data_IF_579358518880
#
_entry.id   IF_579358518880
#
_cell.length_a   1.000
_cell.length_b   1.000
_cell.length_c   1.000
_cell.angle_alpha   90.00
_cell.angle_beta   90.00
_cell.angle_gamma   90.00
#
_symmetry.space_group_name_H-M   'P 1'
#
loop_
_entity.id
_entity.type
_entity.pdbx_description
1 polymer ?
#
# COMPACT_ATOMS: atom_id res chain seq x y z
N UNK A 1 2.32 15.91 11.93
CA UNK A 1 2.96 15.29 12.93
C UNK A 1 3.49 13.66 12.74
N UNK A 2 3.44 13.38 11.23
CA UNK A 2 3.80 12.02 10.74
C UNK A 2 5.42 12.52 10.43
N UNK A 3 5.77 13.13 10.10
CA UNK A 3 7.52 13.73 9.68
C UNK A 3 8.13 13.09 11.18
N UNK A 4 7.82 13.22 12.53
CA UNK A 4 7.89 12.74 13.26
C UNK A 4 7.73 11.43 13.76
N UNK A 5 7.09 10.52 13.40
CA UNK A 5 6.57 9.19 13.59
C UNK A 5 7.95 8.26 13.73
N UNK A 6 8.18 7.79 14.84
CA UNK A 6 9.16 6.80 14.89
C UNK A 6 8.97 5.80 13.59
N UNK A 7 10.55 5.35 13.43
CA UNK A 7 10.65 4.46 11.95
C UNK A 7 11.44 3.16 13.15
N UNK A 8 11.02 2.09 12.51
CA UNK A 8 11.09 1.06 12.99
C UNK A 8 12.49 0.05 11.89
N UNK A 9 12.87 -0.10 12.11
CA UNK A 9 13.78 -0.92 11.24
C UNK A 9 14.02 -2.54 11.20
N UNK A 10 13.66 -3.51 10.32
CA UNK A 10 13.16 -4.83 11.27
C UNK A 10 14.10 -5.43 9.85
N UNK A 11 13.93 -6.87 10.01
CA UNK A 11 14.41 -8.10 9.13
C UNK A 11 13.12 -8.44 9.17
N UNK A 12 13.11 -9.61 7.77
CA UNK A 12 11.91 -10.50 7.31
C UNK A 12 10.88 -10.76 8.47
N UNK A 13 11.35 -11.55 9.65
CA UNK A 13 11.25 -12.36 10.76
C UNK A 13 10.35 -10.88 11.83
N UNK A 14 10.94 -9.45 11.76
CA UNK A 14 10.57 -8.83 12.26
C UNK A 14 9.15 -8.06 11.97
N UNK A 15 9.27 -8.02 10.06
CA UNK A 15 8.08 -8.09 10.04
C UNK A 15 6.87 -8.88 10.11
N UNK A 16 6.80 -9.92 10.04
CA UNK A 16 6.11 -10.98 10.24
C UNK A 16 5.54 -11.48 11.36
N UNK A 17 6.46 -10.71 12.32
CA UNK A 17 5.84 -10.51 14.05
C UNK A 17 4.89 -9.62 13.81
N UNK A 18 5.71 -8.33 13.70
CA UNK A 18 4.75 -7.14 13.52
C UNK A 18 3.12 -7.56 12.73
N UNK A 19 3.38 -7.68 11.78
CA UNK A 19 1.84 -7.86 10.86
C UNK A 19 0.92 -8.83 11.64
N UNK A 20 1.86 -10.12 11.91
CA UNK A 20 1.36 -10.99 12.91
C UNK A 20 0.44 -10.61 14.00
N UNK A 21 1.18 -9.91 15.00
CA UNK A 21 0.68 -8.93 16.06
C UNK A 21 -0.56 -8.13 15.49
N UNK A 22 -0.94 -7.61 14.59
CA UNK A 22 -1.84 -6.98 13.59
C UNK A 22 -2.76 -7.46 13.52
N UNK A 23 -2.78 -8.27 12.79
CA UNK A 23 -3.70 -9.54 12.17
C UNK A 23 -4.17 -9.86 13.47
N UNK A 24 -3.37 -10.84 14.82
CA UNK A 24 -4.09 -11.09 15.64
C UNK A 24 -5.46 -10.25 16.64
N UNK A 25 -5.05 -8.97 16.54
CA UNK A 25 -5.91 -8.15 17.06
C UNK A 25 -7.23 -7.45 16.55
N UNK A 26 -7.37 -8.44 15.20
CA UNK A 26 -8.99 -7.95 14.41
C UNK A 26 -9.44 -9.23 14.39
N UNK A 27 -9.19 -10.52 15.17
CA UNK A 27 -10.11 -11.89 15.09
C UNK A 27 -10.46 -12.33 16.35
N UNK A 28 -11.08 -12.81 17.15
CA UNK A 28 -11.53 -13.76 17.93
C UNK A 28 -11.79 -15.07 17.49
N UNK A 29 -11.65 -16.03 16.50
CA UNK A 29 -12.02 -17.05 15.81
C UNK A 29 -11.20 -17.30 14.77
N UNK A 30 -10.30 -18.06 15.11
CA UNK A 30 -9.60 -18.43 13.72
C UNK A 30 -9.84 -19.77 13.21
N UNK A 31 -10.06 -20.37 11.96
CA UNK A 31 -10.37 -21.69 11.51
C UNK A 31 -8.84 -21.95 11.36
N UNK A 32 -7.94 -23.31 10.92
CA UNK A 32 -6.98 -23.60 10.36
C UNK A 32 -6.45 -23.39 8.72
N UNK A 33 -7.64 -23.63 8.44
CA UNK A 33 -7.59 -22.79 6.68
C UNK A 33 -7.30 -21.44 6.71
N UNK A 34 -8.10 -20.56 7.46
CA UNK A 34 -7.52 -19.07 7.67
C UNK A 34 -6.29 -19.16 8.08
N UNK A 35 -5.86 -19.64 9.18
CA UNK A 35 -4.39 -19.97 9.38
C UNK A 35 -3.35 -20.21 8.47
N UNK A 36 -3.91 -20.75 7.77
CA UNK A 36 -2.57 -21.39 6.81
C UNK A 36 -2.38 -20.38 5.63
N UNK A 37 -3.98 -19.72 4.96
CA UNK A 37 -3.35 -18.93 4.13
C UNK A 37 -3.07 -17.56 4.95
N UNK A 38 -3.28 -17.19 5.84
CA UNK A 38 -2.50 -15.65 6.33
C UNK A 38 -0.84 -16.22 6.93
N UNK A 39 -0.72 -17.16 6.80
CA UNK A 39 1.09 -17.59 6.59
C UNK A 39 1.70 -17.67 5.74
N UNK A 40 0.51 -18.29 4.23
CA UNK A 40 1.11 -18.10 3.01
C UNK A 40 1.36 -15.86 2.37
N UNK A 41 0.38 -15.84 3.07
CA UNK A 41 -0.01 -14.14 2.82
C UNK A 41 1.80 -13.63 3.69
N UNK A 42 1.65 -13.81 4.83
CA UNK A 42 2.89 -13.24 5.65
C UNK A 42 4.44 -13.30 5.30
N UNK A 43 4.76 -14.22 4.81
CA UNK A 43 5.38 -15.43 4.33
C UNK A 43 5.68 -14.21 2.85
N UNK A 44 5.11 -14.19 1.98
CA UNK A 44 4.94 -13.29 0.59
C UNK A 44 5.57 -11.75 1.00
N UNK A 45 4.51 -11.25 1.80
CA UNK A 45 4.83 -9.75 2.12
C UNK A 45 5.88 -9.65 3.03
N UNK A 46 6.40 -10.64 3.48
CA UNK A 46 7.92 -10.32 4.67
C UNK A 46 8.87 -10.79 3.25
N UNK A 47 8.74 -10.92 1.96
CA UNK A 47 9.81 -11.46 1.09
C UNK A 47 9.89 -9.91 0.56
N UNK A 48 8.67 -9.06 0.36
CA UNK A 48 8.61 -8.45 -1.07
C UNK A 48 8.21 -7.28 -0.38
N UNK A 49 7.62 -6.82 0.35
CA UNK A 49 6.81 -5.46 1.07
C UNK A 49 8.45 -4.66 1.55
N UNK A 50 8.87 -3.55 1.28
CA UNK A 50 9.76 -2.68 1.58
C UNK A 50 9.69 -1.62 2.91
N UNK A 51 8.42 -1.15 3.21
CA UNK A 51 8.20 -0.82 4.08
C UNK A 51 6.19 -0.61 4.23
N UNK A 52 5.89 -0.96 5.53
CA UNK A 52 4.70 -0.95 6.40
C UNK A 52 4.23 0.35 7.62
N UNK A 53 3.07 0.52 7.17
CA UNK A 53 2.34 1.63 8.40
C UNK A 53 1.83 0.70 9.43
N UNK A 54 2.24 0.53 10.87
CA UNK A 54 1.98 0.08 11.77
C UNK A 54 0.90 0.99 12.09
N UNK A 55 -0.25 0.58 12.23
CA UNK A 55 -1.42 1.34 12.52
C UNK A 55 -1.70 1.23 13.85
N UNK A 56 -1.66 0.79 14.66
CA UNK A 56 -1.24 0.65 15.74
C UNK A 56 -0.76 1.15 17.16
N UNK A 57 0.14 0.82 16.56
CA UNK A 57 1.48 1.68 17.13
C UNK A 57 1.89 3.54 16.29
N UNK A 58 1.29 3.70 15.47
CA UNK A 58 1.48 4.50 14.41
C UNK A 58 3.33 5.08 13.96
N UNK A 59 3.87 3.69 13.79
CA UNK A 59 5.17 3.78 13.45
C UNK A 59 5.34 3.22 11.80
N UNK A 60 6.33 3.99 11.17
CA UNK A 60 7.01 2.85 10.35
C UNK A 60 7.71 2.17 9.78
N UNK A 61 7.06 0.87 9.76
CA UNK A 61 7.92 -0.25 9.62
C UNK A 61 8.99 -0.17 8.33
N UNK A 62 10.34 -0.75 8.20
CA UNK A 62 10.94 -0.39 7.44
C UNK A 62 11.69 -1.88 6.93
N UNK A 63 11.65 -2.65 6.00
CA UNK A 63 11.96 -4.01 5.66
C UNK A 63 13.13 -3.79 5.12
N UNK A 64 14.40 -3.58 5.99
CA UNK A 64 15.70 -3.52 5.45
C UNK A 64 16.79 -4.13 4.17
N UNK A 65 16.13 -5.78 4.23
CA UNK A 65 16.92 -6.55 3.73
C UNK A 65 16.12 -6.66 1.77
N UNK A 66 14.79 -5.89 1.90
CA UNK A 66 13.71 -5.77 0.63
C UNK A 66 14.07 -4.42 0.41
N UNK A 67 14.62 -3.72 0.78
CA UNK A 67 15.43 -1.99 0.71
C UNK A 67 16.20 -2.14 -0.18
N UNK A 68 17.00 -3.13 0.43
CA UNK A 68 18.77 -3.26 -0.02
C UNK A 68 18.48 -4.18 -1.58
N UNK A 69 17.80 -5.37 -1.12
CA UNK A 69 17.46 -6.35 -2.55
C UNK A 69 16.98 -5.09 -3.52
N UNK A 70 16.00 -4.42 -3.66
CA UNK A 70 15.67 -3.71 -4.80
C UNK A 70 16.59 -3.11 -5.04
N UNK A 71 16.75 -1.91 -4.34
CA UNK A 71 17.98 -0.79 -4.69
C UNK A 71 18.97 -1.29 -5.51
N UNK A 72 19.80 -2.60 -5.37
CA UNK A 72 20.47 -3.56 -6.30
C UNK A 72 19.78 -4.59 -7.39
N UNK A 73 18.62 -5.00 -7.24
CA UNK A 73 17.93 -5.13 -8.50
C UNK A 73 17.54 -4.24 -9.34
N UNK A 74 17.07 -2.87 -9.00
CA UNK A 74 16.94 -1.79 -10.06
C UNK A 74 18.13 -0.69 -10.17
N UNK A 75 19.09 -1.23 -9.83
CA UNK A 75 20.01 -0.07 -10.21
C UNK A 75 19.98 1.32 -9.17
N UNK A 76 19.27 1.24 -8.37
CA UNK A 76 18.58 2.27 -7.34
C UNK A 76 19.82 3.02 -6.55
N UNK A 77 19.64 4.13 -6.59
CA UNK A 77 20.75 4.90 -4.97
C UNK A 77 19.85 4.78 -4.24
N UNK A 78 20.79 4.04 -3.20
CA UNK A 78 20.40 3.40 -1.73
C UNK A 78 19.81 4.24 -0.70
N UNK A 79 20.26 5.32 -0.97
CA UNK A 79 19.91 6.28 0.01
C UNK A 79 18.83 7.42 -0.33
N UNK A 80 18.52 7.65 -1.53
CA UNK A 80 17.20 8.40 -2.13
C UNK A 80 16.21 6.84 -2.32
N UNK A 81 16.34 5.36 -2.61
CA UNK A 81 15.62 5.09 -2.23
C UNK A 81 15.54 3.93 -0.57
N UNK A 82 16.00 4.31 -0.06
CA UNK A 82 15.14 4.44 1.57
C UNK A 82 14.65 5.40 1.98
N UNK A 83 15.15 6.93 1.39
CA UNK A 83 13.87 7.96 1.42
C UNK A 83 12.67 7.79 1.14
N UNK A 84 12.70 7.42 -0.06
CA UNK A 84 11.69 7.50 -0.94
C UNK A 84 10.52 6.44 -0.59
N UNK A 85 10.97 5.03 -0.08
CA UNK A 85 10.07 3.85 0.37
C UNK A 85 9.67 4.43 2.02
N UNK A 86 10.64 5.48 2.50
CA UNK A 86 9.85 5.74 4.02
C UNK A 86 9.28 7.37 3.96
N UNK A 87 9.29 8.16 2.98
CA UNK A 87 8.61 8.72 2.66
C UNK A 87 6.92 8.09 2.24
N UNK A 88 7.00 7.04 1.21
CA UNK A 88 5.58 6.32 0.77
C UNK A 88 5.04 6.04 2.33
N UNK A 89 5.71 5.50 2.91
CA UNK A 89 4.96 4.95 3.87
C UNK A 89 5.01 5.60 4.86
N UNK A 90 5.31 6.92 5.62
CA UNK A 90 4.85 8.00 6.02
C UNK A 90 3.30 8.72 5.67
N UNK A 91 3.87 8.70 4.02
CA UNK A 91 2.28 9.62 3.60
C UNK A 91 1.00 8.65 3.88
N UNK A 92 1.29 7.01 3.60
CA UNK A 92 0.12 6.27 3.54
C UNK A 92 -0.04 6.24 5.39
N UNK A 93 0.67 6.35 5.90
CA UNK A 93 0.70 6.77 7.74
C UNK A 93 -0.68 7.87 7.75
N UNK A 94 0.04 8.91 7.06
CA UNK A 94 -1.16 10.66 6.86
C UNK A 94 -2.54 9.66 6.72
N UNK A 95 -2.59 8.97 5.41
CA UNK A 95 -3.41 8.62 5.12
C UNK A 95 -4.67 7.80 5.74
N UNK A 96 -4.26 6.54 6.32
CA UNK A 96 -4.76 5.94 7.61
C UNK A 96 -5.31 6.56 8.69
N UNK A 97 -4.65 7.55 8.81
CA UNK A 97 -4.87 8.24 10.43
C UNK A 97 -5.79 9.55 9.85
N UNK A 98 -5.99 10.39 8.85
CA UNK A 98 -7.01 10.75 8.30
C UNK A 98 -8.44 9.76 7.97
N UNK A 99 -8.45 8.47 7.73
CA UNK A 99 -9.06 8.14 7.36
C UNK A 99 -9.00 6.36 8.27
N UNK A 100 -9.75 6.72 9.45
CA UNK A 100 -9.71 5.26 10.27
C UNK A 100 -10.48 4.15 10.37
N UNK A 101 -11.39 4.63 9.55
CA UNK A 101 -12.75 3.57 8.87
C UNK A 101 -12.36 2.93 8.08
N UNK A 102 -10.55 3.12 7.11
CA UNK A 102 -10.38 2.07 6.43
C UNK A 102 -9.68 0.91 6.73
N UNK A 103 -9.24 1.03 7.80
CA UNK A 103 -8.58 -0.46 8.69
C UNK A 103 -9.42 -1.50 8.65
N UNK A 104 -10.83 -1.23 9.63
CA UNK A 104 -11.93 -2.15 9.36
C UNK A 104 -12.60 -2.54 8.14
N UNK A 105 -12.51 -1.51 7.36
CA UNK A 105 -13.18 -1.98 6.12
C UNK A 105 -11.94 -3.19 5.05
N UNK A 106 -10.83 -2.67 5.44
CA UNK A 106 -9.36 -4.06 4.97
C UNK A 106 -10.15 -4.94 5.64
N UNK A 107 -9.69 -4.79 6.79
CA UNK A 107 -9.90 -6.46 7.85
C UNK A 107 -11.09 -7.00 7.66
N UNK A 108 -12.47 -6.34 7.14
CA UNK A 108 -13.43 -6.82 6.75
C UNK A 108 -13.20 -7.58 4.76
N UNK A 109 -12.73 -6.89 3.86
CA UNK A 109 -12.25 -7.74 3.08
C UNK A 109 -11.46 -8.49 3.14
N UNK A 110 -10.59 -8.84 3.92
CA UNK A 110 -9.50 -9.81 4.12
C UNK A 110 -10.43 -11.04 4.45
N UNK A 111 -11.14 -10.74 5.57
CA UNK A 111 -11.86 -12.05 5.95
C UNK A 111 -13.02 -12.79 4.97
N UNK A 112 -13.85 -11.85 4.25
CA UNK A 112 -14.52 -12.02 3.01
C UNK A 112 -13.97 -12.30 1.67
N UNK A 113 -12.72 -13.04 1.88
CA UNK A 113 -11.58 -13.60 1.31
C UNK A 113 -12.68 -15.28 0.57
N UNK A 114 -12.30 -15.86 -0.51
CA UNK A 114 -11.90 -15.02 -1.77
C UNK A 114 -13.15 -14.20 -2.24
N UNK A 115 -14.28 -13.96 -1.76
CA UNK A 115 -15.38 -13.73 -2.64
C UNK A 115 -15.75 -12.11 -2.87
N UNK A 116 -14.63 -11.25 -2.24
CA UNK A 116 -14.42 -10.12 -2.48
C UNK A 116 -12.80 -9.45 -2.61
N UNK A 117 -12.02 -10.49 -3.17
CA UNK A 117 -10.78 -10.53 -3.76
C UNK A 117 -10.73 -9.52 -4.56
N UNK A 118 -11.43 -8.96 -5.67
CA UNK A 118 -11.15 -7.76 -6.36
C UNK A 118 -11.44 -6.14 -5.52
N UNK A 119 -12.15 -6.42 -4.74
CA UNK A 119 -12.23 -4.82 -3.73
C UNK A 119 -11.60 -4.83 -2.58
N UNK A 120 -10.74 -6.13 -2.48
CA UNK A 120 -9.47 -5.88 -1.25
C UNK A 120 -8.26 -5.47 -2.30
N UNK A 121 -8.33 -5.76 -3.79
CA UNK A 121 -7.06 -5.57 -4.60
C UNK A 121 -6.87 -4.59 -4.90
N UNK A 122 -8.19 -3.51 -5.44
CA UNK A 122 -8.64 -2.15 -5.66
C UNK A 122 -8.09 -0.92 -4.63
N UNK A 123 -8.58 -1.44 -3.50
CA UNK A 123 -8.30 -0.78 -2.21
C UNK A 123 -6.91 -0.76 -1.87
N UNK A 124 -6.02 -1.89 -2.30
CA UNK A 124 -4.92 -1.78 -1.92
C UNK A 124 -3.93 -1.34 -2.91
N UNK A 125 -3.91 -1.84 -3.74
CA UNK A 125 -3.69 -0.54 -5.06
C UNK A 125 -3.95 0.92 -5.04
N UNK A 126 -4.99 1.55 -4.60
CA UNK A 126 -5.01 2.45 -4.55
C UNK A 126 -4.57 3.40 -3.17
N UNK A 127 -4.31 2.87 -1.91
CA UNK A 127 -3.79 3.13 -0.71
C UNK A 127 -1.93 2.88 -1.34
N UNK A 128 -1.74 2.33 -2.02
CA UNK A 128 -0.10 2.29 -2.70
C UNK A 128 0.32 3.33 -3.98
N UNK A 129 -1.01 3.82 -4.55
CA UNK A 129 -0.52 4.89 -5.30
C UNK A 129 -1.14 6.27 -4.83
N UNK A 130 -1.58 6.34 -4.24
CA UNK A 130 -1.71 7.87 -3.83
C UNK A 130 -0.50 8.29 -3.56
N UNK A 131 0.09 7.65 -2.31
CA UNK A 131 1.33 8.34 -1.56
C UNK A 131 2.64 8.66 -3.16
N UNK A 132 2.53 7.47 -4.09
CA UNK A 132 3.23 8.00 -5.14
C UNK A 132 2.69 9.06 -5.77
N UNK A 133 1.59 9.54 -5.83
CA UNK A 133 1.49 10.34 -6.87
C UNK A 133 1.51 11.83 -5.96
N UNK A 134 1.25 12.08 -4.79
CA UNK A 134 1.68 13.04 -3.67
C UNK A 134 3.25 13.28 -4.17
N UNK A 135 3.80 12.35 -4.37
CA UNK A 135 5.67 12.44 -4.43
C UNK A 135 5.79 13.16 -5.64
N UNK A 136 5.00 12.58 -6.93
CA UNK A 136 5.11 13.51 -8.15
C UNK A 136 5.87 15.04 -8.01
N UNK A 137 5.27 15.37 -6.87
CA UNK A 137 6.00 17.03 -6.82
C UNK A 137 7.35 16.96 -6.23
N UNK A 138 7.96 15.99 -5.93
CA UNK A 138 9.28 15.71 -5.75
C UNK A 138 10.74 16.01 -6.88
N UNK A 139 11.49 17.20 -6.61
CA UNK A 139 12.34 17.75 -7.57
C UNK A 139 13.70 16.90 -7.42
N UNK A 140 14.81 16.93 -8.20
CA UNK A 140 16.27 16.57 -7.72
C UNK A 140 16.66 17.13 -6.82
N UNK A 141 16.38 18.09 -6.20
CA UNK A 141 16.79 19.29 -5.05
C UNK A 141 16.40 18.26 -3.36
N UNK A 142 14.68 17.69 -3.90
CA UNK A 142 14.38 17.15 -2.49
C UNK A 142 15.00 15.46 -2.80
N UNK A 143 14.94 14.80 -4.03
CA UNK A 143 15.79 13.69 -3.47
C UNK A 143 16.62 13.44 -5.27
N UNK A 144 17.62 13.58 -5.45
CA UNK A 144 18.74 13.75 -6.63
C UNK A 144 18.38 12.87 -7.05
N UNK A 145 18.12 11.22 -7.31
CA UNK A 145 17.98 10.12 -7.98
C UNK A 145 16.56 10.50 -8.96
N UNK A 146 15.52 11.25 -8.10
CA UNK A 146 13.91 11.21 -7.86
C UNK A 146 13.55 10.21 -9.88
N UNK A 147 14.50 11.34 -10.71
CA UNK A 147 14.09 10.77 -11.84
C UNK A 147 14.03 9.61 -12.32
N UNK A 148 15.56 8.84 -11.81
CA UNK A 148 15.93 7.46 -12.09
C UNK A 148 14.93 6.51 -11.22
N UNK A 149 14.48 7.09 -9.44
CA UNK A 149 13.50 6.21 -9.22
C UNK A 149 12.03 6.01 -9.96
N UNK A 150 11.84 7.06 -10.52
CA UNK A 150 10.26 7.02 -10.95
C UNK A 150 10.41 6.30 -12.19
N UNK A 151 11.22 6.00 -13.00
CA UNK A 151 11.29 5.45 -14.59
C UNK A 151 11.75 3.80 -13.84
N UNK A 152 12.55 3.34 -13.12
CA UNK A 152 13.29 2.08 -12.65
C UNK A 152 13.01 1.69 -11.44
N UNK A 153 12.01 2.35 -10.80
CA UNK A 153 11.71 1.75 -9.57
C UNK A 153 10.47 0.30 -9.77
N UNK A 154 10.79 -0.94 -9.25
CA UNK A 154 9.83 -1.53 -8.94
C UNK A 154 8.55 -0.79 -7.94
N UNK A 155 6.88 -1.23 -8.37
CA UNK A 155 6.10 -1.27 -7.95
C UNK A 155 6.18 -1.37 -6.35
N UNK A 156 6.81 -0.46 -5.55
CA UNK A 156 6.82 -0.89 -3.77
C UNK A 156 5.40 -0.67 -3.28
N UNK A 157 5.72 -1.80 -2.89
CA UNK A 157 4.79 -2.07 -1.13
C UNK A 157 2.91 -2.68 -2.11
N UNK A 158 2.41 -1.70 -2.86
CA UNK A 158 0.86 -2.31 -2.71
C UNK A 158 1.06 -4.22 -3.22
N UNK A 159 2.06 -3.87 -4.52
CA UNK A 159 1.79 -4.96 -5.91
C UNK A 159 2.82 -5.91 -4.51
N UNK A 160 3.73 -5.71 -3.28
CA UNK A 160 3.79 -7.31 -2.32
C UNK A 160 2.52 -7.75 -1.89
N UNK A 161 1.62 -7.12 -1.01
CA UNK A 161 0.34 -7.32 -0.94
C UNK A 161 -0.57 -8.71 -2.13
N UNK A 162 -0.55 -8.00 -3.14
CA UNK A 162 -0.93 -8.13 -5.09
C UNK A 162 -0.78 -9.47 -4.69
N UNK A 163 0.54 -9.85 -4.95
CA UNK A 163 1.89 -10.70 -5.18
C UNK A 163 1.38 -12.06 -3.73
N UNK A 164 1.28 -11.29 -2.72
CA UNK A 164 1.21 -12.54 -1.95
C UNK A 164 -0.54 -13.51 -1.95
N UNK A 165 -1.66 -12.37 -2.05
CA UNK A 165 -2.71 -12.86 -2.94
C UNK A 165 -2.76 -13.60 -3.75
N UNK A 166 -1.70 -13.79 -4.65
CA UNK A 166 -1.79 -14.70 -5.94
C UNK A 166 -0.94 -15.77 -5.31
N UNK A 167 -0.38 -15.66 -4.49
CA UNK A 167 0.19 -16.87 -3.90
C UNK A 167 -0.44 -17.73 -2.70
N UNK A 168 -1.58 -17.23 -2.03
CA UNK A 168 -2.57 -17.83 -2.05
C UNK A 168 -3.73 -18.37 -2.81
N UNK A 169 -3.48 -18.41 -4.18
CA UNK A 169 -4.60 -19.17 -5.06
C UNK A 169 -5.69 -17.64 -5.13
N UNK A 170 -5.82 -16.50 -4.77
CA UNK A 170 -6.16 -15.85 -5.50
C UNK A 170 -6.39 -15.21 -7.25
N UNK A 171 -7.29 -15.36 -7.80
CA UNK A 171 -7.29 -15.10 -9.24
C UNK A 171 -7.10 -13.85 -9.47
N UNK A 172 -5.74 -13.33 -10.07
CA UNK A 172 -5.45 -11.94 -10.06
C UNK A 172 -5.48 -11.70 -11.57
N UNK A 173 -6.84 -11.92 -12.73
CA UNK A 173 -6.69 -11.51 -13.93
C UNK A 173 -6.89 -10.16 -14.00
N UNK A 174 -5.84 -9.49 -14.83
CA UNK A 174 -6.00 -8.27 -15.14
C UNK A 174 -5.43 -6.85 -14.42
N UNK A 175 -4.73 -7.72 -12.99
CA UNK A 175 -4.43 -6.34 -12.26
C UNK A 175 -2.77 -5.70 -12.96
N UNK A 176 -2.56 -5.94 -13.91
CA UNK A 176 -1.55 -4.62 -14.49
C UNK A 176 -2.22 -3.87 -15.03
N UNK A 177 -3.86 -3.63 -15.67
CA UNK A 177 -4.32 -2.64 -16.25
C UNK A 177 -4.98 -2.27 -14.67
N UNK A 178 -5.79 -2.68 -14.02
CA UNK A 178 -6.29 -2.19 -12.70
C UNK A 178 -4.73 -1.19 -12.46
N UNK A 179 -3.85 -1.69 -12.15
CA UNK A 179 -2.73 -0.97 -11.45
C UNK A 179 -2.73 0.36 -12.32
N UNK A 180 -2.31 0.43 -13.43
CA UNK A 180 -2.37 1.35 -14.65
C UNK A 180 -3.45 2.10 -14.12
N UNK A 181 -5.03 1.78 -14.32
CA UNK A 181 -6.07 2.37 -13.95
C UNK A 181 -5.90 2.95 -12.65
N UNK A 182 -5.52 2.41 -11.34
CA UNK A 182 -5.13 2.85 -10.48
C UNK A 182 -4.17 3.68 -10.04
N UNK A 183 -3.05 3.77 -10.73
CA UNK A 183 -2.44 5.15 -10.64
C UNK A 183 -3.00 6.42 -11.34
N UNK A 184 -3.61 6.17 -12.50
CA UNK A 184 -4.47 7.49 -13.26
C UNK A 184 -4.92 7.96 -12.58
N UNK A 185 -5.96 7.50 -11.72
CA UNK A 185 -6.99 7.78 -11.19
C UNK A 185 -6.58 8.33 -9.83
N UNK A 186 -5.33 7.92 -9.00
CA UNK A 186 -4.70 8.40 -8.06
C UNK A 186 -4.12 9.72 -8.24
N UNK A 187 -3.39 9.85 -9.61
CA UNK A 187 -2.67 10.91 -10.11
C UNK A 187 -3.80 12.46 -10.66
N UNK A 188 -5.05 12.13 -10.71
CA UNK A 188 -6.22 13.01 -10.94
C UNK A 188 -6.59 13.43 -9.76
N UNK A 189 -6.89 12.12 -8.81
CA UNK A 189 -7.29 12.73 -7.53
C UNK A 189 -6.18 13.68 -6.77
N UNK A 190 -5.03 13.25 -6.70
CA UNK A 190 -3.93 13.99 -6.19
C UNK A 190 -4.02 15.48 -6.91
N UNK A 191 -4.28 15.98 -8.28
CA UNK A 191 -4.33 17.31 -9.00
C UNK A 191 -5.26 17.81 -8.71
N UNK A 192 -6.40 17.42 -8.44
CA UNK A 192 -7.81 17.95 -8.10
C UNK A 192 -7.97 18.24 -6.60
N UNK A 193 -6.89 17.99 -6.05
CA UNK A 193 -6.68 18.54 -4.48
C UNK A 193 -8.39 17.40 -3.65
N UNK A 194 -8.58 16.27 -4.43
CA UNK A 194 -9.53 15.80 -4.00
C UNK A 194 -9.37 14.44 -2.79
N UNK A 195 -8.19 14.79 -2.59
CA UNK A 195 -7.73 13.49 -1.29
C UNK A 195 -8.59 13.96 -0.37
N UNK A 196 -9.27 14.81 0.55
CA UNK A 196 -9.72 14.35 1.37
C UNK A 196 -11.27 14.20 1.09
N UNK A 197 -11.83 14.10 0.24
CA UNK A 197 -13.32 13.42 -0.46
C UNK A 197 -13.32 12.22 -0.41
N UNK A 198 -12.00 11.90 -1.09
CA UNK A 198 -11.76 10.20 -1.01
C UNK A 198 -11.79 9.79 -0.10
N UNK A 199 -10.88 10.05 0.93
CA UNK A 199 -10.60 9.44 2.45
C UNK A 199 -11.65 9.92 3.45
N UNK A 200 -13.03 10.41 3.04
CA UNK A 200 -13.59 10.92 4.00
C UNK A 200 -14.28 9.85 4.65
N UNK A 201 -15.07 8.69 3.49
CA UNK A 201 -16.09 7.50 3.88
C UNK A 201 -15.19 6.05 3.21
N UNK A 202 -15.82 5.19 3.41
CA UNK A 202 -16.11 3.97 2.46
C UNK A 202 -16.80 4.18 1.25
N UNK A 203 -18.19 5.13 1.44
CA UNK A 203 -18.74 5.44 0.28
C UNK A 203 -17.87 6.06 -0.81
N UNK A 204 -17.01 6.86 -0.48
CA UNK A 204 -16.48 7.69 -1.21
C UNK A 204 -15.54 6.72 -2.31
N UNK A 205 -15.00 5.96 -1.88
CA UNK A 205 -14.49 5.26 -2.16
C UNK A 205 -14.63 4.41 -4.00
N UNK A 206 -13.76 5.27 -4.93
CA UNK A 206 -14.17 4.67 -6.53
C UNK A 206 -14.72 3.00 -6.43
N UNK A 207 -16.09 3.45 -7.53
CA UNK A 207 -16.33 1.41 -7.99
C UNK A 207 -15.51 1.46 -8.70
N UNK A 208 -15.63 0.20 -9.43
CA UNK A 208 -14.78 -0.28 -10.31
C UNK A 208 -14.73 0.33 -11.66
N UNK A 209 -15.31 1.18 -12.24
CA UNK A 209 -16.06 1.57 -13.14
C UNK A 209 -15.02 3.17 -13.18
N UNK A 210 -14.99 3.47 -11.78
CA UNK A 210 -14.29 5.34 -12.07
C UNK A 210 -13.23 5.33 -11.50
N UNK A 211 -12.45 4.14 -11.47
CA UNK A 211 -11.20 3.78 -11.52
C UNK A 211 -10.34 4.30 -12.96
N UNK A 212 -11.40 3.67 -14.31
CA UNK A 212 -11.20 4.29 -15.30
C UNK A 212 -11.55 5.25 -15.52
N UNK A 213 -12.55 6.32 -15.04
CA UNK A 213 -13.11 7.95 -15.53
C UNK A 213 -13.14 8.57 -14.26
N UNK A 214 -11.69 9.05 -13.93
CA UNK A 214 -12.00 9.65 -12.59
C UNK A 214 -12.52 11.07 -12.48
N UNK A 215 -13.34 11.16 -13.61
CA UNK A 215 -13.90 12.83 -13.69
C UNK A 215 -15.20 12.33 -13.23
N UNK A 216 -16.01 11.21 -13.57
CA UNK A 216 -17.53 10.58 -12.81
C UNK A 216 -17.79 10.19 -11.41
N UNK A 217 -16.16 9.85 -11.22
CA UNK A 217 -16.30 9.51 -9.60
C UNK A 217 -16.13 10.96 -8.91
N UNK A 218 -15.41 12.12 -9.79
CA UNK A 218 -14.80 13.63 -9.16
C UNK A 218 -16.59 14.13 -9.05
N UNK A 219 -17.44 14.06 -10.07
CA UNK A 219 -18.76 14.49 -10.23
C UNK A 219 -19.83 13.87 -9.05
N UNK A 220 -19.86 12.64 -8.72
CA UNK A 220 -20.41 11.87 -7.58
C UNK A 220 -19.68 12.96 -6.20
N UNK A 221 -18.28 12.81 -5.98
CA UNK A 221 -18.08 13.28 -4.44
C UNK A 221 -18.51 14.80 -4.28
N UNK A 222 -18.13 15.56 -5.45
CA UNK A 222 -18.19 17.63 -5.30
C UNK A 222 -19.58 17.60 -5.15
#
# INVERSE_FOLDING_TARGET
KVAGSPTLVVDRRGLIRSVGSLLESFEDTRTPKVLAAEAVILRALAKDATGIWDVRSGRRILVAPNVLADAQRYALDQTDWCRWVSLCTGLRGVHLTHAPHLVPYVADLMRSLPERSDELVRIVLLLDALPTAEMEVLTPRDLPSIQWLRTHRAHAGGVALVRACAAAGMPLAGVEALQAQTEGFARTVVREGAIAQLLSSVDALPSAREYAEPTAWLARVR
#
